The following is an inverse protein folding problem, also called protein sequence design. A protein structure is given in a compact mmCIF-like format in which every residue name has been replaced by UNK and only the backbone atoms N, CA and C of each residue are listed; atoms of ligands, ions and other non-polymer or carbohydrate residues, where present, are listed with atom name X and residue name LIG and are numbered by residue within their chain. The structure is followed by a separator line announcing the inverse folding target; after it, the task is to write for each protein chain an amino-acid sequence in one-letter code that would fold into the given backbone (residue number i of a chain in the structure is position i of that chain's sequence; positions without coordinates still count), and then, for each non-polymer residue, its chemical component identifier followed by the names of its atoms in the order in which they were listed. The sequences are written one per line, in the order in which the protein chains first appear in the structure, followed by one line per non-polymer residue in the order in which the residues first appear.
data_IF_212938523312
#
_entry.id   IF_212938523312
#
_cell.length_a   1.000
_cell.length_b   1.000
_cell.length_c   1.000
_cell.angle_alpha   90.00
_cell.angle_beta   90.00
_cell.angle_gamma   90.00
#
_symmetry.space_group_name_H-M   'P 1'
#
loop_
_entity.id
_entity.type
_entity.pdbx_description
1 polymer ?
#
# COMPACT_ATOMS: atom_id res chain seq x y z
N UNK A 1 -16.06 6.96 -28.27
CA UNK A 1 -14.84 7.48 -28.36
C UNK A 1 -14.13 7.60 -27.23
N UNK A 2 -13.28 6.80 -26.70
CA UNK A 2 -12.64 7.03 -25.41
C UNK A 2 -11.81 8.59 -26.20
N UNK A 3 -11.77 9.07 -24.84
CA UNK A 3 -10.43 10.52 -25.26
C UNK A 3 -9.02 10.12 -24.74
N UNK A 4 -8.41 9.91 -25.50
CA UNK A 4 -6.96 9.95 -25.21
C UNK A 4 -6.28 11.44 -25.22
N UNK A 5 -5.46 11.48 -24.54
CA UNK A 5 -4.30 12.26 -24.65
C UNK A 5 -3.58 12.78 -26.07
N UNK A 6 -3.33 14.09 -26.66
CA UNK A 6 -3.06 13.97 -27.99
C UNK A 6 -1.56 13.73 -28.05
N UNK A 7 -1.01 13.49 -26.96
CA UNK A 7 0.98 12.62 -26.40
C UNK A 7 0.75 11.11 -27.15
N UNK A 8 -0.13 10.88 -27.27
CA UNK A 8 -0.98 9.13 -26.92
C UNK A 8 -1.47 8.53 -28.34
N UNK A 9 -1.20 10.08 -29.82
CA UNK A 9 -1.29 9.44 -30.83
C UNK A 9 -0.08 9.00 -31.65
N UNK A 10 -0.25 8.00 -32.22
CA UNK A 10 1.20 7.58 -32.65
C UNK A 10 2.40 6.97 -32.07
N UNK A 11 1.73 6.36 -30.60
CA UNK A 11 2.80 6.02 -29.96
C UNK A 11 2.93 4.31 -29.82
N UNK A 12 2.45 3.91 -31.19
CA UNK A 12 2.75 2.38 -31.09
C UNK A 12 2.04 1.31 -30.21
N UNK A 13 1.28 2.17 -28.98
CA UNK A 13 0.05 1.42 -28.68
C UNK A 13 -1.26 1.76 -28.93
N UNK A 14 -2.03 0.65 -28.62
CA UNK A 14 -3.67 0.67 -29.19
C UNK A 14 -4.57 0.80 -27.61
N UNK A 15 -4.13 2.44 -27.28
CA UNK A 15 -5.34 2.98 -26.38
C UNK A 15 -6.48 3.38 -25.84
N UNK A 16 -6.85 4.33 -27.60
CA UNK A 16 -8.47 3.88 -27.47
C UNK A 16 -9.14 2.41 -27.99
N UNK A 17 -8.61 1.41 -27.92
CA UNK A 17 -8.76 0.13 -28.21
C UNK A 17 -9.56 0.01 -29.35
N UNK A 18 -9.65 0.34 -30.57
CA UNK A 18 -9.72 0.32 -32.00
C UNK A 18 -8.49 0.35 -32.94
N UNK A 19 -7.20 0.87 -32.58
CA UNK A 19 -5.90 1.31 -32.96
C UNK A 19 -6.17 2.79 -34.44
N UNK A 20 -7.39 3.08 -33.90
CA UNK A 20 -7.46 4.97 -34.31
C UNK A 20 -6.18 5.82 -34.42
N UNK A 21 -5.97 5.40 -33.23
CA UNK A 21 -4.71 6.55 -32.80
C UNK A 21 -3.43 6.44 -32.88
N UNK A 22 -2.85 5.03 -33.92
CA UNK A 22 -2.33 4.58 -34.58
C UNK A 22 -2.17 4.65 -36.17
N UNK A 23 -2.95 4.75 -36.83
CA UNK A 23 -3.54 4.36 -38.26
C UNK A 23 -3.65 5.71 -39.02
N UNK A 24 -3.39 7.18 -38.73
CA UNK A 24 -3.01 8.30 -39.01
C UNK A 24 -1.33 9.06 -38.69
N UNK A 25 -0.75 8.56 -38.81
CA UNK A 25 0.75 8.59 -38.75
C UNK A 25 1.56 9.35 -39.95
N UNK A 26 0.85 9.70 -40.93
CA UNK A 26 1.31 10.19 -42.13
C UNK A 26 2.10 11.70 -42.13
N UNK A 27 3.56 12.17 -41.96
CA UNK A 27 3.94 13.02 -41.95
C UNK A 27 4.07 14.39 -41.51
N UNK A 28 4.90 14.81 -39.97
CA UNK A 28 5.96 15.58 -40.58
C UNK A 28 6.98 15.41 -39.98
N UNK A 29 8.41 15.80 -40.48
CA UNK A 29 9.64 15.97 -39.71
C UNK A 29 10.14 17.49 -39.94
N UNK A 30 10.77 17.39 -38.51
CA UNK A 30 11.05 18.37 -37.72
C UNK A 30 10.56 19.52 -37.81
N UNK A 31 10.36 20.56 -36.24
CA UNK A 31 11.56 20.63 -35.48
C UNK A 31 11.79 20.46 -33.90
N UNK A 32 12.71 20.81 -33.44
CA UNK A 32 13.33 19.89 -32.02
C UNK A 32 12.73 20.68 -30.47
N UNK A 33 11.55 21.14 -30.74
CA UNK A 33 11.00 21.65 -29.63
C UNK A 33 9.51 20.74 -28.96
N UNK A 34 9.38 19.20 -29.46
CA UNK A 34 8.65 18.64 -28.66
C UNK A 34 9.54 17.44 -28.28
N UNK A 35 10.00 17.64 -26.68
CA UNK A 35 10.61 16.10 -25.83
C UNK A 35 10.04 15.50 -26.57
N UNK A 36 10.66 14.67 -27.02
CA UNK A 36 11.00 13.15 -27.25
C UNK A 36 10.35 12.47 -25.89
N UNK A 37 9.20 12.26 -26.18
CA UNK A 37 8.90 11.21 -24.90
C UNK A 37 9.85 10.34 -24.93
N UNK A 38 10.36 9.90 -24.21
CA UNK A 38 10.97 8.63 -24.56
C UNK A 38 10.54 7.64 -23.67
N UNK A 39 9.57 6.93 -23.73
CA UNK A 39 8.80 6.08 -22.77
C UNK A 39 9.95 4.77 -22.27
N UNK A 40 9.93 4.62 -20.94
CA UNK A 40 10.76 4.05 -19.99
C UNK A 40 11.05 2.68 -20.86
N UNK A 41 12.42 2.45 -20.35
CA UNK A 41 12.83 1.14 -21.02
C UNK A 41 11.89 0.07 -20.59
N UNK A 42 12.37 -1.30 -21.60
CA UNK A 42 11.46 -2.17 -20.77
C UNK A 42 12.34 -2.88 -19.16
N UNK A 43 11.51 -3.16 -18.58
CA UNK A 43 11.89 -3.19 -16.61
C UNK A 43 11.81 -2.04 -16.38
N UNK A 44 11.06 -0.47 -16.86
CA UNK A 44 11.09 0.85 -15.92
C UNK A 44 9.69 0.93 -16.53
N UNK A 45 9.56 1.92 -14.69
CA UNK A 45 8.22 2.84 -14.90
C UNK A 45 7.90 4.25 -14.80
N UNK A 46 6.85 4.69 -15.22
CA UNK A 46 7.01 6.22 -14.90
C UNK A 46 7.16 7.27 -13.61
N UNK A 47 7.91 7.43 -12.88
CA UNK A 47 7.29 8.03 -11.43
C UNK A 47 7.21 10.01 -12.20
N UNK A 48 6.12 10.27 -11.60
CA UNK A 48 5.91 11.54 -11.91
C UNK A 48 6.64 12.67 -10.59
N UNK A 49 6.85 13.51 -11.10
CA UNK A 49 6.95 14.86 -10.20
C UNK A 49 5.72 15.95 -10.08
N UNK A 50 4.99 15.44 -9.04
CA UNK A 50 4.13 16.39 -9.40
C UNK A 50 4.04 18.26 -8.97
N UNK A 51 5.30 18.00 -8.76
CA UNK A 51 6.10 20.00 -8.53
C UNK A 51 6.61 20.38 -10.08
N UNK A 52 7.28 19.25 -10.55
CA UNK A 52 7.86 19.68 -11.66
C UNK A 52 7.46 19.25 -12.91
N UNK A 53 6.60 18.42 -13.02
CA UNK A 53 5.84 17.82 -14.22
C UNK A 53 6.96 17.04 -15.03
N UNK A 54 8.15 16.94 -14.32
CA UNK A 54 9.34 15.96 -15.22
C UNK A 54 9.20 14.56 -14.71
N UNK A 55 8.80 13.53 -15.17
CA UNK A 55 9.30 12.05 -15.17
C UNK A 55 10.36 11.70 -15.08
N UNK A 56 10.66 10.73 -14.14
CA UNK A 56 11.73 9.86 -14.41
C UNK A 56 11.49 8.21 -13.84
N UNK A 57 12.12 7.50 -14.76
CA UNK A 57 12.15 6.55 -15.45
C UNK A 57 13.30 5.67 -14.17
N UNK A 58 12.38 4.44 -13.40
CA UNK A 58 12.34 4.15 -12.03
C UNK A 58 12.84 2.77 -12.68
N UNK A 59 13.82 1.89 -12.13
CA UNK A 59 13.38 0.02 -12.20
C UNK A 59 12.13 -0.74 -11.27
N UNK A 60 11.47 -1.87 -12.46
CA UNK A 60 10.43 -2.41 -12.08
C UNK A 60 10.45 -2.95 -10.74
N UNK A 61 12.02 -3.24 -10.54
CA UNK A 61 12.10 -3.93 -9.37
C UNK A 61 11.85 -2.32 -7.68
N UNK A 62 11.79 -1.67 -8.07
CA UNK A 62 11.60 -0.67 -7.08
C UNK A 62 10.10 -0.31 -7.01
N UNK A 63 9.03 -0.92 -7.97
CA UNK A 63 7.51 -0.92 -7.48
C UNK A 63 7.19 -1.91 -6.26
N UNK A 64 6.49 -1.51 -5.30
CA UNK A 64 6.03 -1.94 -3.87
C UNK A 64 7.15 -2.72 -3.34
N UNK A 65 8.78 -2.26 -3.40
CA UNK A 65 9.59 -2.13 -2.82
C UNK A 65 9.57 -2.40 -1.12
N UNK A 66 9.00 -1.52 -0.77
CA UNK A 66 8.64 -0.65 0.61
C UNK A 66 9.45 0.42 0.99
N UNK A 67 10.20 0.90 -0.06
CA UNK A 67 10.83 2.25 -0.10
C UNK A 67 9.68 3.39 -0.65
N UNK A 68 10.05 4.31 -0.78
CA UNK A 68 9.62 5.23 -1.30
C UNK A 68 10.59 5.84 -2.41
N UNK A 69 10.68 5.70 -3.12
CA UNK A 69 11.53 6.08 -4.19
C UNK A 69 11.15 6.57 -4.90
N UNK A 70 9.72 6.87 -5.44
CA UNK A 70 9.02 7.80 -6.15
C UNK A 70 9.13 9.24 -5.31
N UNK A 71 9.26 10.33 -6.01
CA UNK A 71 9.18 11.56 -5.40
C UNK A 71 7.65 11.70 -5.16
N UNK A 72 6.73 10.85 -5.73
CA UNK A 72 5.51 11.25 -5.90
C UNK A 72 4.54 9.99 -4.79
N UNK A 73 5.50 9.00 -4.61
CA UNK A 73 4.95 7.46 -3.60
C UNK A 73 4.30 6.92 -5.25
N UNK A 74 4.21 7.22 -6.49
CA UNK A 74 3.90 6.36 -7.44
C UNK A 74 3.78 4.88 -7.56
N UNK A 75 4.82 4.53 -6.95
CA UNK A 75 6.06 3.38 -6.85
C UNK A 75 4.91 2.45 -5.77
N UNK A 76 4.59 3.08 -4.78
CA UNK A 76 4.00 2.08 -3.31
C UNK A 76 2.38 2.52 -3.33
N UNK A 77 1.62 3.61 -3.95
CA UNK A 77 0.09 3.47 -4.28
C UNK A 77 -0.69 2.69 -4.62
N UNK A 78 -0.21 2.17 -5.80
CA UNK A 78 -1.08 1.00 -6.54
C UNK A 78 -0.45 -0.42 -6.18
N UNK A 79 -0.28 -0.61 -5.52
CA UNK A 79 0.50 -2.22 -5.46
C UNK A 79 -0.61 -2.77 -5.49
N UNK A 80 -0.65 -3.80 -5.65
CA UNK A 80 -1.47 -5.54 -5.32
C UNK A 80 -0.90 -5.52 -3.91
N UNK A 81 -1.55 -5.09 -2.87
CA UNK A 81 -1.22 -5.63 -1.75
C UNK A 81 -0.87 -6.80 -1.72
N UNK A 82 -0.34 -7.81 -1.13
CA UNK A 82 -0.26 -8.88 -0.24
C UNK A 82 -1.13 -8.17 0.89
N UNK A 83 -2.25 -9.48 0.39
CA UNK A 83 -3.65 -9.27 1.51
C UNK A 83 -2.71 -9.76 3.02
N UNK A 84 -2.20 -8.63 3.96
CA UNK A 84 -1.44 -8.87 4.87
C UNK A 84 -2.39 -8.82 6.08
N UNK A 85 -1.95 -9.70 7.13
CA UNK A 85 -3.37 -10.26 8.29
C UNK A 85 -3.27 -11.28 7.61
N UNK A 86 -4.12 -12.17 8.62
CA UNK A 86 -4.29 -14.31 8.73
C UNK A 86 -5.64 -14.27 9.85
N UNK A 87 -6.37 -15.29 9.60
CA UNK A 87 -7.25 -15.68 10.95
C UNK A 87 -5.90 -16.93 11.26
N UNK A 88 -5.83 -16.17 13.00
CA UNK A 88 -4.97 -17.21 13.91
C UNK A 88 -5.71 -17.94 14.46
N UNK A 89 -5.91 -19.29 14.05
CA UNK A 89 -6.44 -20.80 14.81
C UNK A 89 -5.99 -21.39 15.57
N UNK A 90 -4.81 -21.09 15.98
CA UNK A 90 -3.55 -21.88 16.90
C UNK A 90 -4.02 -21.35 18.51
N UNK A 91 -3.89 -22.21 19.14
CA UNK A 91 -3.94 -21.78 20.71
C UNK A 91 -2.64 -20.60 21.28
N UNK A 92 -1.63 -20.77 20.22
CA UNK A 92 -0.78 -19.63 20.60
C UNK A 92 0.18 -19.15 18.93
N UNK A 93 0.81 -18.24 18.85
CA UNK A 93 1.42 -17.51 17.54
C UNK A 93 1.25 -16.22 17.94
N UNK A 94 2.44 -16.24 16.69
CA UNK A 94 3.01 -14.74 16.33
C UNK A 94 3.06 -13.90 15.24
N UNK A 95 2.18 -12.58 14.84
CA UNK A 95 2.28 -12.08 13.59
C UNK A 95 2.81 -10.58 13.63
N UNK A 96 3.13 -10.27 12.13
CA UNK A 96 4.19 -9.03 12.47
C UNK A 96 3.33 -8.03 11.48
N UNK A 97 3.87 -7.01 11.69
CA UNK A 97 3.38 -5.82 10.51
C UNK A 97 3.77 -6.70 9.27
N UNK A 98 3.64 -6.19 7.68
CA UNK A 98 4.46 -6.32 6.69
C UNK A 98 5.82 -5.99 6.66
N UNK A 99 6.97 -6.09 6.07
CA UNK A 99 8.25 -6.40 5.74
C UNK A 99 9.12 -5.91 7.11
N UNK A 100 8.43 -6.35 8.85
CA UNK A 100 8.91 -6.57 10.21
C UNK A 100 10.34 -7.74 9.69
N UNK A 101 11.40 -7.47 10.37
CA UNK A 101 11.93 -6.34 11.30
C UNK A 101 11.73 -4.86 10.54
N UNK A 102 11.38 -4.80 9.60
CA UNK A 102 11.59 -3.49 8.44
C UNK A 102 10.68 -2.57 8.16
N UNK A 103 10.91 -1.23 7.44
CA UNK A 103 9.38 -1.06 8.13
C UNK A 103 8.56 -0.88 6.81
N UNK A 104 7.43 -0.98 7.50
CA UNK A 104 6.14 -1.39 7.08
C UNK A 104 6.30 -0.68 5.46
N UNK A 105 5.21 -0.83 4.45
CA UNK A 105 4.92 0.22 3.25
C UNK A 105 3.62 0.99 3.40
N UNK A 106 4.02 2.16 2.81
CA UNK A 106 2.85 3.22 3.02
C UNK A 106 1.28 2.51 2.63
N UNK A 107 0.63 3.09 3.09
CA UNK A 107 -0.93 2.48 2.62
C UNK A 107 -1.47 1.47 3.40
N UNK A 108 -0.28 0.76 3.80
CA UNK A 108 -0.70 -0.71 4.38
C UNK A 108 -2.61 -0.77 5.41
N UNK A 109 -2.62 -1.73 4.79
CA UNK A 109 -3.93 -2.20 5.69
C UNK A 109 -4.35 -3.78 5.80
N UNK A 110 -3.84 -4.07 7.20
CA UNK A 110 -4.05 -5.31 7.13
C UNK A 110 -4.54 -5.47 8.85
N UNK A 111 -5.57 -6.98 8.66
CA UNK A 111 -6.46 -7.29 9.76
C UNK A 111 -6.22 -8.33 9.96
N UNK A 112 -5.43 -8.73 11.42
CA UNK A 112 -5.67 -10.20 11.76
C UNK A 112 -7.06 -10.48 12.64
N UNK A 113 -7.04 -11.93 12.54
CA UNK A 113 -8.65 -12.41 13.09
C UNK A 113 -7.94 -13.86 13.85
N UNK A 114 -8.39 -13.48 15.29
CA UNK A 114 -7.60 -14.54 16.31
C UNK A 114 -9.28 -15.05 16.95
N UNK A 115 -8.95 -16.48 16.39
CA UNK A 115 -10.11 -17.23 17.21
C UNK A 115 -9.41 -18.52 17.25
N UNK A 116 -9.36 -18.97 18.53
CA UNK A 116 -9.28 -20.69 18.47
C UNK A 116 -10.27 -21.28 18.79
N UNK A 117 -11.57 -20.76 18.63
CA UNK A 117 -12.93 -21.83 18.41
C UNK A 117 -13.48 -22.39 19.71
N UNK A 118 -12.43 -22.49 21.34
CA UNK A 118 -12.68 -22.71 22.25
C UNK A 118 -13.23 -21.89 23.05
N UNK A 119 -13.52 -20.48 22.81
CA UNK A 119 -13.32 -19.46 23.64
C UNK A 119 -13.06 -18.89 24.52
N UNK A 120 -11.87 -19.29 24.93
CA UNK A 120 -10.98 -18.93 25.82
C UNK A 120 -10.20 -17.86 25.66
N UNK A 121 -10.09 -17.16 26.98
CA UNK A 121 -9.60 -15.20 26.69
C UNK A 121 -8.58 -15.90 26.34
N UNK A 122 -8.14 -14.83 25.21
CA UNK A 122 -6.74 -14.32 24.39
C UNK A 122 -6.54 -13.27 25.24
N UNK A 123 -4.95 -13.57 24.84
CA UNK A 123 -3.72 -12.47 25.93
C UNK A 123 -3.12 -12.37 24.34
N UNK A 124 -3.07 -10.97 23.90
CA UNK A 124 -2.28 -10.16 22.79
C UNK A 124 -1.15 -9.38 23.27
N UNK A 125 0.20 -9.40 22.93
CA UNK A 125 1.14 -9.01 23.82
C UNK A 125 1.99 -8.28 22.48
N UNK A 126 2.16 -7.08 22.59
CA UNK A 126 3.09 -6.69 21.45
C UNK A 126 5.00 -6.68 22.35
N UNK A 127 5.42 -6.78 21.31
CA UNK A 127 7.07 -7.24 21.76
C UNK A 127 7.50 -6.15 21.59
N UNK A 128 7.21 -5.29 20.12
CA UNK A 128 7.97 -4.13 19.67
C UNK A 128 7.25 -3.74 18.80
N UNK A 129 6.88 -2.14 18.87
CA UNK A 129 6.00 -1.72 18.67
C UNK A 129 6.39 -0.40 18.32
N UNK A 130 6.03 0.29 17.31
CA UNK A 130 6.84 1.58 16.25
C UNK A 130 5.69 1.96 14.96
N UNK A 131 5.34 2.98 15.31
CA UNK A 131 4.66 3.46 14.35
C UNK A 131 5.17 5.03 13.97
N UNK A 132 5.17 5.42 12.49
CA UNK A 132 5.03 7.03 12.23
C UNK A 132 4.05 7.90 12.76
N UNK A 133 4.94 9.40 13.45
CA UNK A 133 4.16 10.30 14.15
C UNK A 133 3.63 11.60 13.18
N UNK A 134 4.67 11.41 12.11
CA UNK A 134 4.51 12.91 11.03
C UNK A 134 3.18 13.33 10.44
N UNK A 135 1.85 12.20 10.84
CA UNK A 135 0.74 13.30 10.29
C UNK A 135 -0.15 12.77 9.38
N UNK A 136 0.13 11.62 8.78
CA UNK A 136 -1.18 10.43 7.96
C UNK A 136 -1.84 9.64 9.57
N UNK A 137 -1.33 9.41 10.31
CA UNK A 137 -1.83 9.38 11.61
C UNK A 137 -2.34 7.70 11.27
N UNK A 138 -1.31 6.66 11.46
CA UNK A 138 -0.80 5.29 11.72
C UNK A 138 -1.57 4.74 12.64
N UNK A 139 -2.08 3.91 13.16
CA UNK A 139 -2.87 3.51 13.83
C UNK A 139 -3.10 1.68 13.91
N UNK A 140 -2.78 0.83 15.04
CA UNK A 140 -3.75 -0.37 15.45
C UNK A 140 -4.67 0.04 16.47
N UNK A 141 -5.86 -0.95 15.82
CA UNK A 141 -6.82 -0.85 16.48
C UNK A 141 -7.45 -2.43 17.01
N UNK A 142 -7.86 -2.13 18.26
CA UNK A 142 -7.97 -3.81 18.45
C UNK A 142 -9.18 -3.81 19.14
N UNK A 143 -10.00 -4.78 18.48
CA UNK A 143 -11.76 -5.40 19.14
C UNK A 143 -11.86 -6.64 19.67
N UNK A 144 -12.57 -6.84 20.78
CA UNK A 144 -13.25 -7.98 21.64
C UNK A 144 -14.02 -8.83 20.89
N UNK A 145 -13.47 -9.22 19.36
CA UNK A 145 -14.26 -10.30 18.38
C UNK A 145 -13.91 -9.69 16.88
N UNK A 146 -14.46 -10.96 15.99
CA UNK A 146 -14.13 -10.62 14.63
C UNK A 146 -14.52 -9.81 13.62
N UNK A 147 -15.74 -8.76 14.49
CA UNK A 147 -16.36 -7.51 13.61
C UNK A 147 -15.57 -6.38 13.90
N UNK A 148 -15.68 -5.27 13.30
CA UNK A 148 -15.40 -4.05 13.37
C UNK A 148 -16.49 -3.30 14.39
N UNK A 149 -16.85 -3.67 15.45
CA UNK A 149 -18.09 -3.15 16.11
C UNK A 149 -16.88 -2.05 17.25
N UNK A 150 -17.40 -0.43 16.58
CA UNK A 150 -16.78 0.87 18.12
C UNK A 150 -17.29 0.21 19.19
N UNK A 151 -18.15 -0.30 19.76
CA UNK A 151 -18.53 -0.98 21.16
C UNK A 151 -17.79 -2.13 21.21
N UNK A 152 -17.08 -2.66 21.15
CA UNK A 152 -16.25 -3.88 21.28
C UNK A 152 -14.43 -3.26 20.84
N UNK A 153 -14.25 -1.93 20.87
CA UNK A 153 -13.08 -1.67 20.56
C UNK A 153 -12.55 -1.36 22.10
N UNK A 154 -10.61 -2.38 22.26
CA UNK A 154 -10.64 -2.35 23.27
C UNK A 154 -9.38 -1.62 23.51
N UNK A 155 -8.92 -1.05 22.51
CA UNK A 155 -7.79 -0.20 22.57
C UNK A 155 -7.55 0.32 21.06
N UNK A 156 -7.01 1.67 20.84
CA UNK A 156 -6.73 2.57 19.58
C UNK A 156 -4.90 2.82 19.82
N UNK A 157 -4.47 2.13 19.32
CA UNK A 157 -2.76 2.55 19.58
C UNK A 157 -2.25 3.36 18.39
N UNK A 158 -1.05 4.31 18.96
CA UNK A 158 -0.43 5.17 17.79
C UNK A 158 0.84 5.48 17.94
N UNK A 159 1.48 5.94 17.24
CA UNK A 159 3.18 6.04 17.68
C UNK A 159 3.58 6.92 19.47
N UNK A 160 2.27 7.19 19.82
CA UNK A 160 2.52 7.81 20.99
C UNK A 160 2.69 5.97 22.08
N UNK A 161 2.30 5.18 21.50
CA UNK A 161 2.41 4.08 22.53
C UNK A 161 3.30 3.41 22.62
N UNK A 162 4.83 3.52 21.53
CA UNK A 162 5.94 3.36 21.58
C UNK A 162 6.51 2.63 22.33
N UNK A 163 6.78 3.62 23.85
CA UNK A 163 7.08 2.64 24.51
C UNK A 163 6.57 2.08 25.93
N UNK A 164 5.43 1.73 25.55
CA UNK A 164 5.05 0.79 27.00
C UNK A 164 4.34 -0.29 26.80
N UNK A 165 4.79 -1.42 27.55
CA UNK A 165 4.82 -2.72 27.87
C UNK A 165 3.13 -2.87 27.36
N UNK A 166 2.96 -3.57 25.95
CA UNK A 166 1.41 -3.32 25.69
C UNK A 166 0.40 -4.81 25.70
N UNK A 167 -0.40 -4.75 26.63
CA UNK A 167 -0.87 -6.15 26.38
C UNK A 167 -2.26 -5.99 26.65
N UNK A 168 -2.86 -6.81 25.77
CA UNK A 168 -5.08 -6.78 25.43
C UNK A 168 -5.19 -7.87 25.85
N UNK A 169 -5.94 -8.07 26.57
CA UNK A 169 -7.07 -9.67 26.98
C UNK A 169 -8.27 -9.27 26.31
N UNK A 170 -8.68 -10.69 25.85
CA UNK A 170 -10.01 -10.57 25.52
C UNK A 170 -11.27 -11.24 26.37
N UNK A 171 -12.47 -10.62 26.30
CA UNK A 171 -13.23 -10.82 27.27
C UNK A 171 -14.11 -11.85 26.36
N UNK A 172 -14.01 -12.19 24.91
CA UNK A 172 -15.17 -13.28 23.91
C UNK A 172 -14.49 -14.09 23.55
N UNK A 173 -12.84 -14.13 23.82
CA UNK A 173 -12.16 -15.24 23.01
C UNK A 173 -11.37 -15.40 22.04
N UNK A 174 -12.21 -14.02 21.16
CA UNK A 174 -11.80 -13.78 19.89
C UNK A 174 -11.38 -12.14 19.57
N UNK A 175 -9.95 -11.98 18.85
CA UNK A 175 -9.60 -10.89 18.81
C UNK A 175 -9.42 -10.44 17.33
N UNK A 176 -10.04 -9.06 16.44
CA UNK A 176 -9.27 -8.92 15.53
C UNK A 176 -8.51 -7.38 16.16
N UNK A 177 -7.39 -7.24 15.03
CA UNK A 177 -6.16 -6.74 15.06
C UNK A 177 -6.51 -6.12 14.02
N UNK A 178 -6.66 -4.65 13.97
CA UNK A 178 -6.80 -3.46 12.22
C UNK A 178 -5.64 -2.94 12.60
N UNK A 179 -4.38 -2.61 11.53
CA UNK A 179 -3.50 -2.00 11.19
C UNK A 179 -4.01 -1.11 9.60
N UNK A 180 -3.16 0.41 10.14
CA UNK A 180 -3.51 1.09 9.02
C UNK A 180 -1.92 2.01 9.22
N UNK A 181 -1.62 2.01 7.86
CA UNK A 181 -0.50 2.91 7.56
C UNK A 181 -0.81 3.73 6.44
#
# INVERSE_FOLDING_TARGET
GKCIPEAWKCNSMDECGDGSDEQVCAREADPPTAASFQPCAYNQFQCLSRFTKVYTCLPESLKCDGNIDCLDLGDEIDCEMPTCGQWLKYFYGTFNSPNYPDFYPPGSNCTWLIDTGDHRKVILRFTDFKLDGTGYGDYVKIYDGLEENPHKLLRVLTAFDSHAPLTVVSSSGQIRVHFCA
#
